data_IF_161557142286
#
_entry.id   IF_161557142286
#
_cell.length_a   1.000
_cell.length_b   1.000
_cell.length_c   1.000
_cell.angle_alpha   90.00
_cell.angle_beta   90.00
_cell.angle_gamma   90.00
#
_symmetry.space_group_name_H-M   'P 1'
#
loop_
_entity.id
_entity.type
_entity.pdbx_description
1 polymer ?
#
# COMPACT_ATOMS: atom_id res chain seq x y z
N UNK A 1 -23.56 -3.75 8.33
CA UNK A 1 -23.83 -3.01 7.57
C UNK A 1 -23.17 -1.45 8.13
N UNK A 2 -23.42 -0.61 6.67
CA UNK A 2 -22.98 0.70 6.91
C UNK A 2 -24.04 1.74 7.64
N UNK A 3 -23.48 2.87 8.28
CA UNK A 3 -24.45 3.96 9.44
C UNK A 3 -24.18 4.48 7.96
N UNK A 4 -25.55 5.51 8.01
CA UNK A 4 -25.59 6.14 7.15
C UNK A 4 -26.28 7.50 7.50
N UNK A 5 -26.11 8.89 8.00
CA UNK A 5 -26.84 9.84 9.02
C UNK A 5 -28.06 10.38 7.76
N UNK A 6 -29.53 10.19 8.44
CA UNK A 6 -30.28 10.31 7.50
C UNK A 6 -30.20 11.63 7.31
N UNK A 7 -30.98 11.80 5.56
CA UNK A 7 -30.96 12.92 4.74
C UNK A 7 -29.91 13.51 4.25
N UNK A 8 -28.61 13.42 4.52
CA UNK A 8 -27.32 13.66 4.45
C UNK A 8 -26.58 12.80 3.67
N UNK A 9 -26.65 11.34 2.98
CA UNK A 9 -25.65 10.70 2.18
C UNK A 9 -24.32 10.35 3.21
N UNK A 10 -24.25 11.00 4.29
CA UNK A 10 -22.64 10.90 4.72
C UNK A 10 -22.66 9.12 5.92
N UNK A 11 -21.98 8.25 5.19
CA UNK A 11 -21.45 7.15 5.30
C UNK A 11 -20.71 7.51 7.23
N UNK A 12 -20.95 6.53 7.82
CA UNK A 12 -20.06 6.59 9.27
C UNK A 12 -18.79 5.81 8.82
N UNK A 13 -17.44 6.14 8.99
CA UNK A 13 -16.80 5.19 9.28
C UNK A 13 -16.52 3.93 10.42
N UNK A 14 -16.37 3.09 10.36
CA UNK A 14 -16.33 1.87 11.60
C UNK A 14 -14.79 1.72 12.48
N UNK A 15 -14.01 2.61 12.61
CA UNK A 15 -12.87 2.25 12.50
C UNK A 15 -12.33 2.21 13.90
N UNK A 16 -13.30 2.01 15.00
CA UNK A 16 -12.96 1.60 16.17
C UNK A 16 -13.20 0.09 16.48
N UNK A 17 -13.04 -0.61 15.16
CA UNK A 17 -12.97 -2.08 14.62
C UNK A 17 -11.39 -2.42 15.51
N UNK A 18 -10.50 -1.43 15.16
CA UNK A 18 -8.64 -1.20 15.36
C UNK A 18 -8.46 -1.72 16.81
N UNK A 19 -9.47 -1.28 17.95
CA UNK A 19 -9.27 -1.24 19.01
C UNK A 19 -8.79 -2.94 19.62
N UNK A 20 -8.01 -3.23 20.31
CA UNK A 20 -8.31 -4.31 21.49
C UNK A 20 -8.94 -4.21 22.51
N UNK A 21 -9.84 -5.02 22.63
CA UNK A 21 -10.48 -4.83 23.90
C UNK A 21 -9.78 -5.73 25.15
N UNK A 22 -8.51 -6.65 25.00
CA UNK A 22 -7.74 -6.47 26.09
C UNK A 22 -6.95 -6.06 26.80
N UNK A 23 -7.89 -6.05 28.08
CA UNK A 23 -7.13 -5.31 29.01
C UNK A 23 -5.64 -5.19 29.25
N UNK A 24 -4.83 -4.20 29.16
CA UNK A 24 -3.40 -3.65 29.73
C UNK A 24 -2.78 -3.31 28.12
N UNK A 25 -3.75 -4.00 27.07
CA UNK A 25 -2.92 -3.88 25.89
C UNK A 25 -2.41 -2.49 25.26
N UNK A 26 -2.05 -1.62 24.42
CA UNK A 26 -1.59 -0.92 24.11
C UNK A 26 -2.44 -0.04 23.43
N UNK A 27 -3.49 -0.54 23.01
CA UNK A 27 -4.25 -0.20 21.64
C UNK A 27 -5.49 -0.59 22.26
N UNK A 28 -5.53 -0.81 23.71
CA UNK A 28 -7.25 -0.84 24.51
C UNK A 28 -7.85 0.53 24.29
N UNK A 29 -9.12 -0.10 23.78
CA UNK A 29 -10.60 1.14 23.73
C UNK A 29 -10.63 1.68 25.09
N UNK A 30 -10.54 2.87 24.84
CA UNK A 30 -11.13 4.08 25.95
C UNK A 30 -11.60 5.05 25.91
N UNK A 31 -12.42 6.13 26.22
CA UNK A 31 -12.87 7.16 25.89
C UNK A 31 -11.82 8.26 25.29
N UNK A 32 -12.34 9.34 24.04
CA UNK A 32 -11.40 9.97 23.66
C UNK A 32 -10.22 9.89 23.43
N UNK A 33 -9.76 8.23 23.06
CA UNK A 33 -8.37 7.72 22.52
C UNK A 33 -8.98 7.43 21.36
N UNK A 34 -7.93 7.19 20.26
CA UNK A 34 -7.65 7.30 18.96
C UNK A 34 -7.08 6.00 18.77
N UNK A 35 -7.70 4.93 17.93
CA UNK A 35 -7.28 3.71 17.79
C UNK A 35 -5.95 3.90 16.97
N UNK A 36 -4.73 2.45 16.64
CA UNK A 36 -4.03 2.26 16.03
C UNK A 36 -4.41 2.38 14.71
N UNK A 37 -3.82 3.17 13.95
CA UNK A 37 -4.11 3.72 12.13
C UNK A 37 -3.00 2.64 11.27
N UNK A 38 -3.38 2.22 10.45
CA UNK A 38 -3.12 1.75 9.04
C UNK A 38 -2.39 2.43 7.91
N UNK A 39 -3.48 4.20 8.20
CA UNK A 39 -3.33 4.59 7.05
C UNK A 39 -1.94 4.82 7.25
N UNK A 40 -1.06 4.56 5.88
CA UNK A 40 0.12 5.17 5.93
C UNK A 40 0.65 5.87 4.44
N UNK A 41 0.86 6.94 4.05
CA UNK A 41 1.65 7.70 3.32
C UNK A 41 2.80 8.07 3.88
N UNK A 42 3.72 8.44 2.08
CA UNK A 42 4.89 8.52 2.38
C UNK A 42 5.42 9.84 1.72
N UNK A 43 6.74 10.96 1.93
CA UNK A 43 6.80 11.60 0.95
C UNK A 43 8.85 11.41 1.50
N UNK A 44 8.86 11.48 0.39
CA UNK A 44 10.84 11.40 -0.01
C UNK A 44 11.29 12.54 -0.04
N UNK A 45 12.27 12.98 0.99
CA UNK A 45 12.91 14.15 0.62
C UNK A 45 14.62 14.06 0.14
N UNK A 46 14.93 15.04 -0.73
CA UNK A 46 16.44 14.88 -0.82
C UNK A 46 16.93 16.35 -0.53
N UNK A 47 18.15 16.77 0.12
CA UNK A 47 18.20 17.98 0.10
C UNK A 47 17.63 19.05 0.86
N UNK A 48 16.33 18.48 1.26
CA UNK A 48 15.69 19.55 2.05
C UNK A 48 14.45 19.29 0.98
N UNK A 49 14.65 19.02 -0.35
CA UNK A 49 13.07 19.23 -1.47
C UNK A 49 12.69 18.36 -2.02
N UNK A 50 11.12 18.22 -1.48
CA UNK A 50 10.08 17.00 -1.82
C UNK A 50 10.40 16.43 -3.09
N UNK A 51 10.93 14.99 -3.61
CA UNK A 51 10.90 14.14 -4.42
C UNK A 51 10.13 13.52 -5.06
N UNK A 52 9.69 12.67 -4.00
CA UNK A 52 8.30 11.86 -4.04
C UNK A 52 7.05 11.86 -3.30
N UNK A 53 6.01 11.66 -3.66
CA UNK A 53 5.08 11.64 -2.64
C UNK A 53 3.81 10.42 -3.20
N UNK A 54 3.63 9.43 -2.22
CA UNK A 54 2.63 8.52 -2.53
C UNK A 54 2.21 7.89 -1.57
N UNK A 55 0.73 7.05 -1.53
CA UNK A 55 0.95 5.90 -0.71
C UNK A 55 -0.60 5.17 -1.73
N UNK A 56 -0.86 4.29 -0.70
CA UNK A 56 -2.06 3.37 -1.06
C UNK A 56 -3.22 2.92 -0.11
N UNK A 57 -4.12 2.78 -0.14
CA UNK A 57 -5.28 1.61 0.24
C UNK A 57 -4.48 0.26 0.62
N UNK A 58 -5.41 -0.22 1.81
CA UNK A 58 -4.91 -1.61 1.72
C UNK A 58 -5.11 -2.26 3.45
N UNK A 59 -5.23 -1.48 4.00
CA UNK A 59 -5.60 -1.81 5.37
C UNK A 59 -4.14 -2.28 6.05
N UNK A 60 -3.51 -3.37 6.26
CA UNK A 60 -2.67 -3.92 7.43
C UNK A 60 -1.38 -4.15 6.13
N UNK A 61 -1.61 -4.09 4.55
CA UNK A 61 -0.33 -4.03 3.91
C UNK A 61 -0.12 -3.22 3.34
N UNK A 62 -0.57 -1.77 3.59
CA UNK A 62 -0.27 -0.34 3.21
C UNK A 62 1.14 -0.13 3.21
N UNK A 63 1.77 -0.52 4.17
CA UNK A 63 2.81 -0.30 4.74
C UNK A 63 4.11 -1.50 3.74
N UNK A 64 3.89 -2.45 3.60
CA UNK A 64 4.27 -3.73 2.70
C UNK A 64 4.58 -3.52 1.15
N UNK A 65 3.07 -2.74 0.72
CA UNK A 65 3.21 -1.84 -1.02
C UNK A 65 4.03 -1.06 -0.84
N UNK A 66 4.07 -0.01 0.22
CA UNK A 66 4.90 1.05 0.19
C UNK A 66 6.34 1.18 -0.17
N UNK A 67 6.86 0.41 1.02
CA UNK A 67 8.27 -0.23 0.86
C UNK A 67 8.67 -0.83 -0.62
N UNK A 68 8.05 -1.81 -1.05
CA UNK A 68 7.73 -2.18 -2.54
C UNK A 68 7.59 -1.11 -3.80
N UNK A 69 7.09 -0.23 -3.42
CA UNK A 69 7.17 0.67 -4.65
C UNK A 69 8.56 1.73 -4.17
N UNK A 70 8.60 1.99 -2.89
CA UNK A 70 10.03 2.95 -2.64
C UNK A 70 11.35 2.23 -3.05
N UNK A 71 11.33 1.05 -2.71
CA UNK A 71 12.57 0.44 -3.38
C UNK A 71 12.76 0.13 -5.03
N UNK A 72 11.51 0.35 -5.84
CA UNK A 72 11.07 -0.09 -7.45
C UNK A 72 12.03 1.16 -7.52
N UNK A 73 11.57 2.50 -6.74
CA UNK A 73 11.76 3.65 -7.30
C UNK A 73 13.08 4.25 -7.07
N UNK A 74 13.47 3.78 -5.72
CA UNK A 74 15.24 4.43 -5.32
C UNK A 74 16.34 3.42 -5.37
N UNK A 75 15.98 1.87 -5.26
CA UNK A 75 16.70 1.07 -5.23
C UNK A 75 16.98 0.28 -6.72
N UNK A 76 15.84 -0.18 -7.25
CA UNK A 76 15.89 -0.57 -8.61
C UNK A 76 15.61 0.87 -10.02
N UNK A 77 15.64 1.90 -9.93
CA UNK A 77 15.63 3.13 -10.22
C UNK A 77 14.33 2.90 -11.61
N UNK A 78 13.00 2.36 -11.34
CA UNK A 78 11.92 2.01 -12.14
C UNK A 78 11.27 3.36 -12.28
N UNK A 79 10.98 3.52 -13.38
CA UNK A 79 10.15 4.85 -13.43
C UNK A 79 8.71 4.53 -13.13
N UNK A 80 7.71 5.78 -12.28
CA UNK A 80 6.62 5.75 -11.64
C UNK A 80 5.55 4.98 -11.88
N UNK A 81 5.45 4.73 -13.34
CA UNK A 81 4.41 3.78 -13.35
C UNK A 81 4.71 2.24 -13.49
N UNK A 82 5.96 1.96 -13.74
CA UNK A 82 7.00 0.48 -13.37
C UNK A 82 6.73 -0.09 -12.19
N UNK A 83 7.38 1.47 -11.42
CA UNK A 83 7.24 0.89 -10.12
C UNK A 83 5.92 0.54 -9.23
N UNK A 84 4.73 0.95 -9.61
CA UNK A 84 3.56 1.01 -9.21
C UNK A 84 2.73 -0.59 -10.05
N UNK A 85 3.15 -0.97 -10.89
CA UNK A 85 2.56 -1.81 -11.78
C UNK A 85 3.67 -3.06 -11.79
N UNK A 86 5.03 -2.93 -10.66
CA UNK A 86 5.62 -4.50 -10.41
C UNK A 86 4.52 -5.08 -9.88
N UNK A 87 4.61 -6.66 -9.91
CA UNK A 87 4.09 -7.25 -9.13
C UNK A 87 4.13 -6.93 -7.47
N UNK A 88 3.43 -7.60 -6.83
CA UNK A 88 3.62 -7.39 -5.79
C UNK A 88 3.29 -8.79 -4.42
N UNK A 89 3.91 -8.36 -3.57
CA UNK A 89 3.59 -9.66 -1.75
C UNK A 89 3.02 -8.84 -0.91
N UNK A 90 2.38 -9.84 -0.10
CA UNK A 90 2.08 -9.36 0.97
C UNK A 90 2.36 -10.58 1.95
N UNK A 91 3.16 -10.34 3.11
CA UNK A 91 3.16 -11.42 4.20
C UNK A 91 2.00 -11.01 4.94
N UNK A 92 1.40 -12.51 5.05
CA UNK A 92 -0.10 -12.69 5.84
C UNK A 92 0.42 -12.67 7.25
N UNK A 93 0.77 -14.08 7.83
CA UNK A 93 1.17 -14.24 8.80
C UNK A 93 1.65 -15.64 9.14
N UNK A 94 2.89 -15.58 9.73
CA UNK A 94 3.84 -16.86 10.22
C UNK A 94 4.84 -16.47 8.77
N UNK A 95 4.62 -17.92 7.98
CA UNK A 95 5.70 -17.83 6.44
C UNK A 95 4.73 -17.76 5.83
N UNK A 96 3.38 -17.54 5.69
CA UNK A 96 2.21 -17.82 4.64
C UNK A 96 2.99 -15.97 3.76
N UNK A 97 2.46 -16.19 2.50
CA UNK A 97 3.36 -14.90 1.52
C UNK A 97 1.94 -14.82 0.64
N UNK A 98 1.20 -14.06 0.22
CA UNK A 98 0.37 -13.87 -1.06
C UNK A 98 1.16 -13.08 -2.04
N UNK A 99 1.93 -13.26 -3.58
CA UNK A 99 2.12 -12.93 -4.51
C UNK A 99 1.54 -12.80 -5.42
N UNK A 100 1.60 -11.87 -6.10
CA UNK A 100 0.40 -11.51 -7.42
C UNK A 100 1.20 -13.06 -8.70
N UNK A 101 0.29 -13.30 -9.41
CA UNK A 101 0.91 -14.70 -10.31
C UNK A 101 1.65 -13.84 -11.31
N UNK A 102 2.00 -12.95 -11.33
CA UNK A 102 2.67 -11.53 -12.70
C UNK A 102 4.40 -12.36 -12.16
N UNK A 103 4.75 -12.87 -10.81
CA UNK A 103 5.79 -12.80 -10.23
C UNK A 103 6.65 -13.51 -10.91
N UNK A 104 8.09 -13.82 -11.42
CA UNK A 104 8.74 -14.70 -11.76
C UNK A 104 8.58 -15.85 -11.27
N UNK A 105 8.52 -17.07 -11.97
CA UNK A 105 7.99 -18.86 -11.38
C UNK A 105 9.19 -19.58 -10.08
N UNK A 106 10.80 -18.53 -10.78
CA UNK A 106 11.81 -18.59 -10.24
C UNK A 106 11.82 -18.38 -9.13
N UNK A 107 11.49 -17.29 -8.73
CA UNK A 107 11.21 -16.19 -7.53
C UNK A 107 9.67 -16.91 -6.22
N UNK A 108 9.06 -17.44 -7.02
CA UNK A 108 8.08 -17.98 -6.34
C UNK A 108 8.74 -19.44 -5.52
N UNK A 109 9.44 -20.88 -6.29
CA UNK A 109 9.71 -22.00 -6.06
C UNK A 109 11.09 -21.46 -5.02
N UNK A 110 11.76 -20.41 -5.33
CA UNK A 110 12.89 -19.97 -4.60
C UNK A 110 12.54 -19.40 -2.89
N UNK A 111 11.42 -19.37 -2.96
CA UNK A 111 10.91 -19.07 -1.56
C UNK A 111 10.19 -20.01 -1.08
N UNK A 112 9.26 -20.80 -1.81
CA UNK A 112 8.95 -22.48 -1.71
C UNK A 112 10.11 -23.23 -1.13
N UNK A 113 11.42 -23.18 -1.55
CA UNK A 113 12.32 -24.12 -0.64
C UNK A 113 13.02 -23.72 0.42
N UNK A 114 12.75 -22.38 0.36
CA UNK A 114 13.08 -21.27 1.82
C UNK A 114 12.07 -21.77 2.45
N UNK A 115 10.74 -22.53 2.61
CA UNK A 115 9.70 -23.01 3.59
C UNK A 115 8.95 -21.76 3.50
N UNK A 116 8.90 -20.62 2.59
CA UNK A 116 7.42 -19.93 2.46
C UNK A 116 6.19 -20.65 1.99
N UNK A 117 5.18 -20.27 2.78
CA UNK A 117 4.20 -20.73 1.89
C UNK A 117 3.34 -19.71 0.98
N UNK A 118 3.83 -19.98 -0.20
CA UNK A 118 3.48 -18.85 -1.34
C UNK A 118 1.93 -19.32 -1.55
N UNK A 119 0.77 -18.25 -1.28
CA UNK A 119 0.07 -18.18 -1.87
C UNK A 119 -0.49 -17.33 -3.25
N UNK A 120 -0.45 -17.73 -4.40
CA UNK A 120 -0.52 -16.97 -5.47
C UNK A 120 -1.86 -16.56 -5.84
N UNK A 121 -1.92 -14.91 -6.49
CA UNK A 121 -3.14 -14.65 -6.49
C UNK A 121 -3.02 -13.77 -7.91
N UNK A 122 -4.60 -13.48 -8.45
CA UNK A 122 -4.60 -13.58 -9.45
C UNK A 122 -3.78 -12.24 -10.07
N UNK A 123 -3.53 -12.14 -11.64
CA UNK A 123 -2.55 -10.76 -11.81
C UNK A 123 -3.61 -9.60 -11.36
N UNK A 124 -2.92 -8.29 -10.77
CA UNK A 124 -3.83 -7.00 -10.29
C UNK A 124 -4.68 -7.40 -9.20
N UNK A 125 -4.05 -7.82 -8.20
CA UNK A 125 -5.33 -8.48 -7.10
C UNK A 125 -5.45 -6.90 -6.44
N UNK A 126 -6.58 -6.73 -6.73
CA UNK A 126 -7.08 -5.64 -5.47
C UNK A 126 -6.72 -5.65 -4.28
N UNK A 127 -6.57 -6.56 -3.48
CA UNK A 127 -5.94 -6.75 -1.97
C UNK A 127 -4.44 -5.80 -2.14
N UNK A 128 -3.48 -5.88 -3.35
CA UNK A 128 -2.44 -5.62 -2.90
C UNK A 128 -2.08 -4.00 -3.18
N UNK A 129 -3.42 -3.26 -3.16
CA UNK A 129 -3.31 -1.71 -2.59
C UNK A 129 -4.13 -1.13 -4.03
N UNK A 130 -3.89 0.29 -3.93
CA UNK A 130 -4.11 1.05 -5.03
C UNK A 130 -3.39 2.46 -5.30
N UNK A 131 -1.61 2.28 -5.38
CA UNK A 131 -1.04 3.17 -5.46
C UNK A 131 -1.24 4.37 -6.35
N UNK A 132 -0.83 5.68 -5.73
CA UNK A 132 -1.23 6.61 -6.37
C UNK A 132 0.20 7.62 -6.06
N UNK A 133 1.28 7.14 -6.92
CA UNK A 133 2.64 8.28 -6.73
C UNK A 133 3.06 9.72 -7.62
N UNK A 134 4.00 10.56 -7.18
CA UNK A 134 4.67 11.90 -7.66
C UNK A 134 5.86 11.33 -7.86
N UNK A 135 6.26 11.76 -8.90
CA UNK A 135 8.00 11.73 -8.56
C UNK A 135 8.44 13.00 -9.11
N UNK A 136 9.17 13.95 -9.03
CA UNK A 136 9.69 14.89 -9.40
C UNK A 136 10.93 14.45 -10.64
N UNK A 137 10.69 14.88 -11.52
CA UNK A 137 11.57 14.42 -12.60
C UNK A 137 12.83 14.36 -12.63
N UNK A 138 14.12 13.98 -12.58
CA UNK A 138 15.67 14.09 -12.51
C UNK A 138 15.97 15.21 -13.14
N UNK A 139 15.95 15.53 -14.41
CA UNK A 139 16.14 16.29 -15.35
C UNK A 139 15.71 17.77 -15.38
N UNK A 140 14.37 18.14 -14.58
CA UNK A 140 13.84 19.81 -14.74
C UNK A 140 12.44 19.66 -13.77
N UNK A 141 11.76 20.77 -14.07
CA UNK A 141 10.81 21.24 -13.40
C UNK A 141 9.54 20.21 -13.65
N UNK A 142 9.51 19.44 -13.84
CA UNK A 142 8.46 18.65 -14.32
C UNK A 142 8.28 17.24 -13.13
N UNK A 143 6.58 16.69 -13.03
CA UNK A 143 6.47 16.00 -12.28
C UNK A 143 5.99 14.78 -13.48
N UNK A 144 6.28 12.89 -12.76
CA UNK A 144 5.84 12.09 -13.07
C UNK A 144 4.65 11.72 -12.02
N UNK A 145 3.59 11.48 -12.69
CA UNK A 145 2.46 11.08 -11.90
C UNK A 145 2.31 9.26 -12.77
N UNK A 146 1.54 8.37 -11.36
CA UNK A 146 1.13 7.17 -11.95
C UNK A 146 0.30 6.86 -11.15
N UNK A 147 -0.41 5.88 -11.82
CA UNK A 147 -2.06 5.82 -11.04
C UNK A 147 -2.27 4.05 -11.49
N UNK A 148 -2.50 3.15 -10.18
CA UNK A 148 -2.05 1.96 -9.96
C UNK A 148 -3.73 1.24 -11.00
N UNK A 149 -3.76 0.39 -11.43
CA UNK A 149 -3.98 -0.60 -12.33
C UNK A 149 -5.13 -1.26 -11.45
N UNK A 150 -4.66 -1.86 -10.50
CA UNK A 150 -5.29 -2.64 -9.41
C UNK A 150 -6.77 -1.78 -8.94
N UNK A 151 -7.00 -0.87 -9.39
CA UNK A 151 -7.77 0.28 -9.29
C UNK A 151 -8.14 1.23 -9.85
N UNK A 152 -9.70 1.48 -10.30
CA UNK A 152 -9.69 2.92 -11.15
C UNK A 152 -9.20 4.18 -10.39
N UNK A 153 -8.09 4.60 -11.33
CA UNK A 153 -7.59 5.77 -11.32
C UNK A 153 -6.82 6.32 -11.92
N UNK A 154 -6.23 8.09 -12.29
CA UNK A 154 -5.96 8.48 -12.98
C UNK A 154 -4.81 9.71 -12.69
N UNK A 155 -3.61 9.34 -13.85
CA UNK A 155 -2.59 10.63 -13.72
C UNK A 155 -3.02 11.54 -14.37
N UNK A 156 -3.19 12.58 -14.56
CA UNK A 156 -2.99 13.66 -15.12
C UNK A 156 -2.18 14.98 -14.88
N UNK A 157 -1.62 15.84 -15.53
CA UNK A 157 -0.80 16.82 -15.94
C UNK A 157 -1.82 18.01 -16.35
N UNK A 158 -1.27 19.32 -16.23
CA UNK A 158 -1.81 20.74 -16.48
C UNK A 158 -0.23 21.37 -16.66
#
# INVERSE_FOLDING_TARGET
GAVVVDGTGIILNNRMIGFSLTPGHPNCLAPGRRTAHTLNTYMLFRDGELQIVGGTPGGVGQIQTNVQVICNLVDFGLNVQQAIEAPRWLCESGVTIAMEGRMAPATVRGLEERGHQVRLAPPWHFPMGGVQAIVRHPAGDCFMAGADPRREGYALAW
#
